data_IF_471800286072
#
_entry.id   IF_471800286072
#
_cell.length_a   1.000
_cell.length_b   1.000
_cell.length_c   1.000
_cell.angle_alpha   90.00
_cell.angle_beta   90.00
_cell.angle_gamma   90.00
#
_symmetry.space_group_name_H-M   'P 1'
#
loop_
_entity.id
_entity.type
_entity.pdbx_description
1 polymer ?
#
# COMPACT_ATOMS: atom_id res chain seq x y z
N UNK A 1 27.87 -19.81 59.61
CA UNK A 1 28.31 -20.65 58.48
C UNK A 1 27.61 -19.31 57.46
N UNK A 2 28.38 -18.82 56.82
CA UNK A 2 27.56 -17.60 55.96
C UNK A 2 28.87 -17.38 54.86
N UNK A 3 28.36 -18.18 53.97
CA UNK A 3 29.29 -17.95 52.33
C UNK A 3 28.80 -16.85 51.99
N UNK A 4 30.27 -16.22 52.15
CA UNK A 4 30.65 -14.87 51.23
C UNK A 4 30.37 -15.34 50.04
N UNK A 5 29.97 -14.65 48.86
CA UNK A 5 30.61 -14.87 47.54
C UNK A 5 31.33 -13.29 47.06
N UNK A 6 32.26 -13.34 47.03
CA UNK A 6 32.86 -12.28 46.35
C UNK A 6 32.84 -12.49 44.79
N UNK A 7 32.46 -11.32 43.76
CA UNK A 7 32.24 -11.11 42.49
C UNK A 7 33.34 -10.73 42.08
N UNK A 8 34.60 -11.27 41.11
CA UNK A 8 36.15 -11.01 40.53
C UNK A 8 35.48 -9.73 39.45
N UNK A 9 36.38 -8.46 39.62
CA UNK A 9 36.19 -7.96 38.42
C UNK A 9 37.01 -8.13 37.45
N UNK A 10 36.45 -7.86 36.02
CA UNK A 10 36.94 -8.39 34.94
C UNK A 10 37.63 -7.18 34.37
N UNK A 11 38.64 -6.88 34.29
CA UNK A 11 39.54 -5.65 33.42
C UNK A 11 39.26 -6.04 31.98
N UNK A 12 39.12 -5.14 31.00
CA UNK A 12 39.17 -5.52 29.78
C UNK A 12 40.61 -4.02 29.42
N UNK A 13 41.93 -4.35 29.43
CA UNK A 13 42.96 -3.51 28.99
C UNK A 13 42.98 -3.30 27.75
N UNK A 14 43.20 -1.99 27.49
CA UNK A 14 42.93 -0.96 26.66
C UNK A 14 45.03 -0.40 26.10
N UNK A 15 45.38 -1.51 24.90
CA UNK A 15 46.60 -0.63 24.44
C UNK A 15 46.47 -1.14 22.74
N UNK A 16 46.92 -0.24 22.16
CA UNK A 16 47.80 -0.67 20.65
C UNK A 16 47.41 0.75 19.82
N UNK A 17 48.68 1.53 19.76
CA UNK A 17 48.94 2.68 18.95
C UNK A 17 49.97 1.83 17.86
N UNK A 18 50.08 2.73 17.21
CA UNK A 18 50.70 2.02 15.97
C UNK A 18 51.10 2.58 14.86
N UNK A 19 52.00 3.38 14.74
CA UNK A 19 52.19 4.43 14.00
C UNK A 19 52.30 4.51 12.01
N UNK A 20 51.74 5.65 11.11
CA UNK A 20 52.55 5.63 9.92
C UNK A 20 53.15 5.19 9.35
N UNK A 21 53.14 4.33 7.96
CA UNK A 21 54.24 4.68 7.19
C UNK A 21 53.72 4.68 5.44
N UNK A 22 54.39 5.14 4.92
CA UNK A 22 53.81 5.38 3.53
C UNK A 22 54.48 5.17 2.20
N UNK A 23 53.76 5.39 0.70
CA UNK A 23 54.17 4.62 -0.02
C UNK A 23 54.07 3.04 -0.14
N UNK A 24 53.19 1.99 -1.42
CA UNK A 24 54.12 2.42 -2.77
C UNK A 24 52.76 1.52 -3.79
N UNK A 25 52.79 2.47 -5.15
CA UNK A 25 51.81 1.99 -6.17
C UNK A 25 52.02 0.34 -6.85
N UNK A 26 50.51 0.04 -7.05
CA UNK A 26 51.30 -0.95 -8.33
C UNK A 26 49.01 -1.29 -8.53
N UNK A 27 49.19 -1.25 -10.00
CA UNK A 27 47.91 -1.66 -10.42
C UNK A 27 47.66 -2.86 -10.43
N UNK A 28 46.56 -3.50 -10.27
CA UNK A 28 45.91 -4.61 -10.67
C UNK A 28 44.38 -4.72 -10.82
N UNK A 29 43.78 -4.97 -11.88
CA UNK A 29 42.21 -5.21 -12.00
C UNK A 29 41.52 -5.74 -10.92
N UNK A 30 39.91 -5.19 -10.78
CA UNK A 30 38.88 -6.10 -10.11
C UNK A 30 37.39 -5.17 -10.67
N UNK A 31 36.99 -5.86 -11.76
CA UNK A 31 35.62 -5.52 -11.99
C UNK A 31 34.73 -5.84 -10.97
N UNK A 32 33.93 -4.64 -10.66
CA UNK A 32 32.80 -4.61 -9.81
C UNK A 32 31.82 -3.82 -10.25
N UNK A 33 30.85 -4.21 -11.09
CA UNK A 33 29.41 -3.44 -12.13
C UNK A 33 28.71 -2.82 -10.69
N UNK A 34 28.81 -1.66 -10.92
CA UNK A 34 28.17 -0.65 -9.93
C UNK A 34 27.01 0.14 -10.65
N UNK A 35 25.98 -0.46 -10.97
CA UNK A 35 24.47 -0.20 -11.69
C UNK A 35 24.13 1.13 -11.15
N UNK A 36 24.64 2.12 -11.03
CA UNK A 36 24.40 3.64 -11.33
C UNK A 36 23.85 4.97 -12.71
N UNK A 37 23.17 4.57 -12.98
CA UNK A 37 22.67 5.09 -14.05
C UNK A 37 21.78 6.43 -13.81
N UNK A 38 23.37 7.39 -14.02
CA UNK A 38 22.75 8.81 -14.42
C UNK A 38 21.59 9.42 -14.76
N UNK A 39 21.05 10.03 -14.71
CA UNK A 39 19.84 11.04 -15.44
C UNK A 39 19.93 11.73 -15.25
N UNK A 40 21.03 12.44 -16.05
CA UNK A 40 21.23 13.97 -16.21
C UNK A 40 19.18 14.32 -17.16
N UNK A 41 18.95 15.24 -16.39
CA UNK A 41 17.61 15.59 -17.05
C UNK A 41 18.14 17.52 -17.12
N UNK A 42 18.14 18.02 -18.70
CA UNK A 42 18.46 19.14 -18.94
C UNK A 42 17.63 20.69 -18.29
N UNK A 43 18.08 21.44 -17.81
CA UNK A 43 17.65 22.73 -17.20
C UNK A 43 17.27 23.69 -18.14
N UNK A 44 16.01 23.95 -17.95
CA UNK A 44 15.15 24.92 -19.05
C UNK A 44 14.55 25.84 -18.20
N UNK A 45 14.86 26.91 -17.82
CA UNK A 45 14.62 27.75 -17.45
C UNK A 45 13.29 27.82 -17.19
N UNK A 46 12.34 28.37 -15.54
CA UNK A 46 11.03 29.55 -15.67
C UNK A 46 10.86 30.32 -14.74
N UNK A 47 11.19 31.81 -15.28
CA UNK A 47 10.47 32.83 -14.27
C UNK A 47 10.48 33.20 -12.99
N UNK A 48 10.96 33.85 -12.27
CA UNK A 48 10.59 34.56 -10.68
C UNK A 48 9.31 35.09 -10.93
N UNK A 49 7.97 34.40 -9.98
CA UNK A 49 7.00 35.46 -9.76
C UNK A 49 6.63 35.18 -8.12
N UNK A 50 7.62 35.89 -7.22
CA UNK A 50 7.30 36.40 -6.11
C UNK A 50 5.99 36.89 -5.75
N UNK A 51 5.30 36.78 -4.79
CA UNK A 51 4.20 37.12 -4.94
C UNK A 51 3.79 37.02 -2.88
N UNK A 52 4.26 37.28 -2.00
CA UNK A 52 4.55 37.11 -0.66
C UNK A 52 3.44 37.54 0.10
N UNK A 53 2.63 36.50 0.20
CA UNK A 53 1.48 36.48 1.35
C UNK A 53 1.63 36.02 2.72
N UNK A 54 1.84 37.46 3.37
CA UNK A 54 1.59 36.94 5.12
C UNK A 54 0.70 36.73 5.46
N UNK A 55 0.62 35.58 6.02
CA UNK A 55 -0.88 35.61 6.95
C UNK A 55 -0.05 35.58 8.50
N UNK A 56 -1.30 36.31 9.39
CA UNK A 56 -0.90 36.32 10.70
C UNK A 56 -1.73 35.50 11.69
N UNK A 57 -0.61 34.38 12.00
CA UNK A 57 -1.36 33.16 12.89
C UNK A 57 -1.70 33.97 14.33
N UNK A 58 -2.72 34.61 14.51
CA UNK A 58 -3.60 35.00 15.80
C UNK A 58 -4.05 33.78 16.32
N UNK A 59 -4.00 33.55 17.60
CA UNK A 59 -3.94 32.21 18.67
C UNK A 59 -5.16 32.11 19.26
N UNK A 60 -5.86 31.43 18.56
CA UNK A 60 -7.35 30.83 19.06
C UNK A 60 -7.02 29.66 20.23
N UNK A 61 -7.14 29.93 21.36
CA UNK A 61 -7.29 28.73 22.75
C UNK A 61 -8.49 28.03 23.06
N UNK A 62 -8.62 26.99 22.51
CA UNK A 62 -10.02 26.06 23.17
C UNK A 62 -9.71 25.29 24.30
N UNK A 63 -10.17 25.58 24.97
CA UNK A 63 -10.21 24.62 26.13
C UNK A 63 -11.89 23.43 25.70
N UNK A 64 -10.91 22.37 25.66
CA UNK A 64 -12.17 21.45 25.95
C UNK A 64 -12.30 20.91 26.87
N UNK A 65 -13.95 20.74 27.34
CA UNK A 65 -14.85 20.59 28.36
C UNK A 65 -15.63 18.97 28.04
N UNK A 66 -15.69 18.19 28.67
CA UNK A 66 -16.27 17.02 28.41
C UNK A 66 -17.31 16.76 29.29
N UNK A 67 -18.61 16.73 28.71
CA UNK A 67 -19.74 16.45 29.50
C UNK A 67 -20.91 16.20 27.91
N UNK A 68 -21.26 14.99 27.32
CA UNK A 68 -22.18 15.01 26.64
C UNK A 68 -22.81 13.74 26.83
N UNK A 69 -24.24 13.89 27.60
CA UNK A 69 -25.15 12.98 27.97
C UNK A 69 -26.55 13.70 27.77
N UNK A 70 -27.75 13.15 26.30
CA UNK A 70 -28.76 13.94 25.83
C UNK A 70 -29.52 12.80 25.65
N UNK A 71 -30.44 12.06 26.13
CA UNK A 71 -31.38 11.34 25.23
C UNK A 71 -32.25 11.35 24.13
N UNK A 72 -32.26 10.48 23.12
CA UNK A 72 -33.45 10.35 22.24
C UNK A 72 -34.68 10.59 22.38
N UNK A 73 -35.26 11.64 21.40
CA UNK A 73 -36.12 11.88 20.88
C UNK A 73 -36.85 12.09 19.75
N UNK A 74 -37.63 11.16 19.37
CA UNK A 74 -38.48 10.90 17.91
C UNK A 74 -39.26 12.24 17.88
N UNK A 75 -39.67 12.85 16.68
CA UNK A 75 -40.64 13.14 16.01
C UNK A 75 -40.72 12.59 15.04
N UNK A 76 -41.75 11.38 14.90
CA UNK A 76 -43.57 11.29 14.12
C UNK A 76 -43.23 11.79 12.72
N UNK A 77 -43.95 11.57 12.04
CA UNK A 77 -44.69 10.96 10.68
C UNK A 77 -45.31 12.52 10.59
N UNK A 78 -45.65 13.12 9.61
CA UNK A 78 -46.77 13.76 8.66
C UNK A 78 -46.41 13.91 7.28
N UNK A 79 -47.30 12.97 6.37
CA UNK A 79 -47.37 12.61 5.36
C UNK A 79 -48.57 13.77 4.52
N UNK A 80 -48.13 14.94 3.94
CA UNK A 80 -49.26 15.51 2.76
C UNK A 80 -48.40 15.68 1.64
N UNK A 81 -49.13 15.67 0.18
CA UNK A 81 -50.32 15.50 0.07
C UNK A 81 -50.61 16.81 -1.20
N UNK A 82 -49.81 16.24 -1.83
CA UNK A 82 -49.80 17.71 -3.22
C UNK A 82 -49.28 16.86 -4.10
N UNK A 83 -50.80 17.44 -5.56
CA UNK A 83 -50.52 16.97 -6.56
C UNK A 83 -50.92 17.93 -7.96
N UNK A 84 -50.52 17.37 -8.84
CA UNK A 84 -50.93 18.19 -10.48
C UNK A 84 -49.76 18.99 -10.89
N UNK A 85 -49.30 18.92 -12.38
CA UNK A 85 -48.23 19.45 -13.13
C UNK A 85 -47.58 18.67 -14.16
N UNK A 86 -48.62 18.56 -15.59
CA UNK A 86 -48.37 17.84 -16.23
C UNK A 86 -48.06 19.54 -17.44
N UNK A 87 -47.22 19.28 -17.99
CA UNK A 87 -47.02 19.52 -19.21
C UNK A 87 -46.24 18.83 -20.16
N UNK A 88 -46.79 18.49 -22.16
CA UNK A 88 -45.77 17.85 -22.56
C UNK A 88 -45.03 18.69 -23.54
N UNK A 89 -43.88 18.39 -23.78
CA UNK A 89 -43.25 19.36 -24.57
C UNK A 89 -42.79 18.39 -25.69
N UNK A 90 -42.42 19.28 -27.00
CA UNK A 90 -42.82 18.07 -27.99
C UNK A 90 -41.11 17.87 -28.56
N UNK A 91 -41.22 17.05 -30.00
CA UNK A 91 -40.07 15.89 -30.51
C UNK A 91 -38.88 17.04 -31.31
N UNK A 92 -38.18 16.94 -31.07
CA UNK A 92 -37.09 16.85 -32.30
C UNK A 92 -36.25 15.74 -32.62
N UNK A 93 -35.90 15.02 -33.68
CA UNK A 93 -35.17 13.50 -33.44
C UNK A 93 -33.77 14.27 -34.59
N UNK A 94 -32.68 14.00 -34.37
CA UNK A 94 -31.75 14.71 -34.87
C UNK A 94 -30.76 13.26 -35.33
N UNK A 95 -31.07 12.84 -36.71
CA UNK A 95 -30.79 11.94 -37.53
C UNK A 95 -28.74 12.07 -37.40
N UNK A 96 -27.85 11.14 -36.69
CA UNK A 96 -26.57 11.17 -36.83
C UNK A 96 -25.95 10.06 -37.70
N UNK A 97 -25.57 10.74 -39.22
CA UNK A 97 -24.88 10.22 -39.59
C UNK A 97 -23.53 9.00 -39.42
N UNK A 98 -23.95 7.43 -39.99
CA UNK A 98 -22.78 6.52 -39.69
C UNK A 98 -22.06 6.90 -41.13
N UNK A 99 -20.89 7.52 -40.41
CA UNK A 99 -19.75 7.31 -41.56
C UNK A 99 -18.72 6.31 -41.44
N UNK A 100 -19.11 4.96 -42.27
CA UNK A 100 -18.06 3.84 -42.58
C UNK A 100 -16.95 4.41 -43.13
N UNK A 101 -15.62 4.32 -41.66
CA UNK A 101 -13.99 4.17 -42.70
C UNK A 101 -13.75 2.85 -42.62
N UNK A 102 -13.75 2.74 -43.99
CA UNK A 102 -13.29 1.65 -44.62
C UNK A 102 -11.13 1.73 -44.43
N UNK A 103 -10.89 0.75 -43.37
CA UNK A 103 -9.55 0.27 -43.52
C UNK A 103 -9.12 -0.79 -44.03
N UNK A 104 -8.31 -0.94 -45.10
CA UNK A 104 -7.86 -2.17 -45.86
C UNK A 104 -6.34 -2.69 -44.18
N UNK A 105 -6.83 -3.69 -44.28
CA UNK A 105 -5.68 -4.48 -43.34
C UNK A 105 -4.78 -5.52 -44.30
N UNK A 106 -3.71 -4.62 -44.74
CA UNK A 106 -2.68 -5.25 -45.46
C UNK A 106 -2.02 -6.71 -44.62
N UNK A 107 -2.58 -7.72 -45.24
CA UNK A 107 -2.03 -8.95 -44.78
C UNK A 107 -0.57 -9.18 -45.39
N UNK A 108 0.68 -9.49 -44.33
CA UNK A 108 1.75 -9.85 -44.73
C UNK A 108 1.66 -11.05 -44.77
N UNK A 109 1.84 -11.93 -45.42
CA UNK A 109 1.86 -13.04 -45.72
C UNK A 109 3.70 -13.41 -45.52
N UNK A 110 3.49 -14.62 -44.98
CA UNK A 110 5.10 -15.03 -43.87
C UNK A 110 4.67 -16.34 -44.46
N UNK A 111 5.83 -16.54 -46.04
CA UNK A 111 6.11 -18.09 -45.75
C UNK A 111 7.32 -18.83 -45.97
N UNK A 112 7.55 -19.98 -45.60
CA UNK A 112 8.75 -20.51 -45.27
C UNK A 112 8.55 -21.51 -43.87
N UNK A 113 8.44 -23.17 -44.12
CA UNK A 113 9.08 -24.02 -45.26
C UNK A 113 10.77 -24.09 -44.57
N UNK A 114 11.58 -24.26 -43.69
CA UNK A 114 11.48 -25.92 -43.62
C UNK A 114 11.90 -26.13 -42.10
N UNK A 115 11.88 -27.47 -41.64
CA UNK A 115 11.97 -28.99 -41.95
C UNK A 115 11.35 -29.41 -40.73
N UNK A 116 10.93 -31.31 -40.58
CA UNK A 116 10.89 -31.81 -39.63
C UNK A 116 12.46 -32.40 -39.05
N UNK A 117 12.15 -32.42 -37.68
CA UNK A 117 13.45 -33.66 -36.96
C UNK A 117 12.92 -33.99 -36.13
N UNK A 118 12.44 -35.65 -36.40
CA UNK A 118 11.64 -36.26 -34.89
C UNK A 118 12.97 -36.84 -34.42
N UNK A 119 12.62 -36.45 -32.45
CA UNK A 119 13.42 -37.36 -31.88
C UNK A 119 12.52 -38.16 -31.48
N UNK A 120 13.31 -39.50 -31.11
CA UNK A 120 12.28 -40.36 -30.22
C UNK A 120 11.81 -39.79 -28.92
N UNK A 121 10.78 -39.96 -28.77
CA UNK A 121 9.93 -39.46 -27.18
C UNK A 121 10.15 -41.09 -26.44
N UNK A 122 10.98 -40.62 -25.48
CA UNK A 122 11.20 -41.50 -24.77
C UNK A 122 10.45 -41.39 -23.40
N UNK A 123 9.12 -42.49 -23.48
CA UNK A 123 8.42 -42.31 -22.62
C UNK A 123 8.67 -42.78 -21.14
N UNK A 124 9.36 -42.36 -20.17
CA UNK A 124 9.72 -42.44 -19.06
C UNK A 124 8.07 -42.28 -17.70
N UNK A 125 7.43 -43.00 -17.11
CA UNK A 125 6.19 -42.68 -16.13
C UNK A 125 7.01 -41.43 -15.37
N UNK A 126 6.35 -40.21 -15.46
CA UNK A 126 6.98 -39.25 -14.70
C UNK A 126 5.50 -39.76 -13.65
N UNK A 127 5.83 -40.52 -12.76
CA UNK A 127 4.97 -40.51 -11.57
C UNK A 127 5.37 -39.07 -10.48
N UNK A 128 4.85 -37.82 -11.08
CA UNK A 128 4.93 -36.52 -9.92
C UNK A 128 3.78 -37.06 -9.26
N UNK A 129 4.20 -37.18 -8.13
CA UNK A 129 3.42 -37.18 -6.53
C UNK A 129 3.24 -36.15 -6.15
N UNK A 130 2.59 -35.10 -6.31
CA UNK A 130 2.77 -33.83 -6.23
C UNK A 130 2.86 -33.62 -4.65
N UNK A 131 3.88 -33.18 -3.88
CA UNK A 131 3.97 -32.86 -2.41
C UNK A 131 3.23 -31.82 -1.77
N UNK A 132 1.90 -32.16 -1.08
CA UNK A 132 0.77 -31.24 -1.01
C UNK A 132 1.22 -31.23 0.07
N UNK A 133 2.18 -31.67 0.62
CA UNK A 133 2.82 -31.06 2.22
C UNK A 133 3.85 -29.76 1.96
N UNK A 134 3.54 -28.63 1.49
CA UNK A 134 4.36 -27.52 1.52
C UNK A 134 4.17 -27.26 3.35
N UNK A 135 5.36 -27.90 4.09
CA UNK A 135 5.57 -27.44 5.33
C UNK A 135 5.13 -25.99 5.96
N UNK A 136 4.07 -25.62 6.38
CA UNK A 136 3.79 -24.60 7.54
C UNK A 136 4.48 -24.32 8.63
N UNK A 137 5.68 -25.62 8.90
CA UNK A 137 6.34 -25.21 9.61
C UNK A 137 8.08 -24.56 9.80
N UNK A 138 8.31 -23.16 9.02
CA UNK A 138 8.69 -22.36 9.08
C UNK A 138 8.69 -21.23 8.31
N UNK A 139 7.57 -20.93 8.63
CA UNK A 139 7.58 -18.99 9.13
C UNK A 139 7.93 -18.87 10.27
N UNK A 140 8.96 -18.30 10.15
CA UNK A 140 9.02 -17.26 11.24
C UNK A 140 8.38 -15.92 11.62
N UNK A 141 7.67 -16.28 13.13
CA UNK A 141 7.05 -15.00 13.51
C UNK A 141 7.77 -13.89 13.79
N UNK A 142 6.48 -12.76 13.78
CA UNK A 142 6.68 -11.68 14.00
C UNK A 142 7.94 -11.28 15.32
N UNK A 143 9.02 -10.85 14.75
CA UNK A 143 9.63 -10.63 15.86
C UNK A 143 10.24 -9.12 15.40
N UNK A 144 10.05 -8.41 16.70
CA UNK A 144 10.61 -6.69 16.45
C UNK A 144 11.86 -6.44 16.34
N UNK A 145 12.38 -5.89 15.30
CA UNK A 145 14.03 -5.28 16.00
C UNK A 145 14.39 -4.71 16.92
N UNK A 146 14.98 -5.36 18.02
CA UNK A 146 15.45 -4.66 18.92
C UNK A 146 16.29 -3.15 18.74
N UNK A 147 17.03 -3.49 17.74
CA UNK A 147 17.67 -2.94 17.61
C UNK A 147 17.89 -1.74 16.47
N UNK A 148 16.50 -0.66 16.77
CA UNK A 148 16.39 0.35 15.75
C UNK A 148 17.48 1.11 15.74
N UNK A 149 18.85 0.69 14.78
CA UNK A 149 20.18 1.43 15.03
C UNK A 149 19.80 2.96 14.24
N UNK A 150 18.87 3.26 12.83
CA UNK A 150 18.34 4.21 12.74
C UNK A 150 16.63 4.77 12.72
N UNK A 151 16.94 5.53 13.20
CA UNK A 151 16.06 6.84 14.08
C UNK A 151 15.16 6.62 12.09
N UNK A 152 13.69 6.40 12.64
CA UNK A 152 12.53 6.37 11.59
C UNK A 152 13.02 7.57 11.10
N UNK A 153 12.70 7.91 9.64
CA UNK A 153 12.49 8.11 8.69
C UNK A 153 11.87 9.49 9.22
N UNK A 154 11.92 10.48 9.07
CA UNK A 154 10.52 11.48 9.39
C UNK A 154 9.50 11.86 8.04
N UNK A 155 8.94 11.27 8.00
CA UNK A 155 7.51 11.59 6.81
C UNK A 155 7.27 12.99 6.71
N UNK A 156 7.43 13.53 5.50
CA UNK A 156 6.58 15.23 5.14
C UNK A 156 6.04 14.72 3.94
N UNK A 157 4.39 14.61 4.09
CA UNK A 157 4.03 14.63 2.96
C UNK A 157 3.84 16.10 2.32
N UNK A 158 3.71 15.28 0.70
CA UNK A 158 3.57 16.60 -0.16
C UNK A 158 2.42 17.25 -0.73
N UNK A 159 1.27 16.61 -0.14
CA UNK A 159 0.05 16.85 -0.67
C UNK A 159 -0.66 17.60 0.85
N UNK A 160 -1.36 18.56 0.93
CA UNK A 160 -2.20 19.18 2.01
C UNK A 160 -2.95 18.12 2.94
N UNK A 161 -3.44 17.41 2.36
CA UNK A 161 -4.71 16.47 2.99
C UNK A 161 -3.66 15.26 3.80
N UNK A 162 -2.41 14.74 3.12
CA UNK A 162 -2.20 14.07 4.42
C UNK A 162 -1.00 14.58 5.16
N UNK A 163 -0.63 15.94 4.68
CA UNK A 163 -0.15 16.63 5.64
C UNK A 163 -0.39 16.84 7.10
N UNK A 164 -1.90 17.12 7.10
CA UNK A 164 -2.13 17.61 8.60
C UNK A 164 -2.28 15.91 9.44
N UNK A 165 -1.66 15.18 8.96
CA UNK A 165 -1.78 13.64 9.67
C UNK A 165 -0.33 13.32 9.61
N UNK A 166 1.06 13.86 9.43
CA UNK A 166 2.15 13.75 9.30
C UNK A 166 2.73 13.95 11.23
N UNK A 167 2.37 14.85 11.70
CA UNK A 167 2.92 14.92 13.01
C UNK A 167 2.71 14.16 14.09
N UNK A 168 1.58 13.16 13.60
CA UNK A 168 0.52 12.00 14.52
C UNK A 168 0.94 10.75 14.17
N UNK A 169 1.44 10.50 12.62
CA UNK A 169 2.21 9.10 12.10
C UNK A 169 3.62 9.28 13.11
N UNK A 170 3.98 10.18 12.64
CA UNK A 170 5.39 10.97 13.75
C UNK A 170 5.94 10.49 14.81
N UNK A 171 4.78 10.79 15.55
CA UNK A 171 4.38 10.44 16.90
C UNK A 171 4.16 9.36 16.99
N UNK A 172 3.38 8.69 16.77
CA UNK A 172 3.34 6.97 16.42
C UNK A 172 4.14 5.94 16.58
N UNK A 173 5.16 6.92 15.33
CA UNK A 173 6.17 6.01 15.02
C UNK A 173 7.34 5.78 16.45
N UNK A 174 6.94 7.01 17.29
CA UNK A 174 8.08 7.82 18.42
C UNK A 174 7.34 7.08 20.20
N UNK A 175 6.02 7.68 19.93
CA UNK A 175 5.94 7.55 21.34
C UNK A 175 5.48 6.11 21.90
N UNK A 176 5.35 5.54 21.17
CA UNK A 176 4.66 3.84 21.44
C UNK A 176 3.64 3.66 22.38
N UNK A 177 2.38 4.46 21.84
CA UNK A 177 1.40 4.43 22.61
C UNK A 177 0.16 3.92 22.47
N UNK A 178 -0.02 3.16 21.09
CA UNK A 178 -0.75 2.87 20.06
C UNK A 178 -0.49 1.39 20.11
N UNK A 179 -1.28 0.61 21.27
CA UNK A 179 -1.08 -1.20 21.03
C UNK A 179 -2.14 -1.81 20.13
N UNK A 180 -1.39 -2.23 19.37
CA UNK A 180 -2.55 -3.77 18.58
C UNK A 180 -2.04 -4.93 18.88
N UNK A 181 -3.22 -6.00 18.73
CA UNK A 181 -3.00 -7.19 19.06
C UNK A 181 -2.90 -7.44 17.45
N UNK A 182 -2.29 -7.87 16.55
CA UNK A 182 -2.39 -8.71 14.99
C UNK A 182 -3.21 -10.20 15.14
N UNK A 183 -2.91 -11.08 15.95
CA UNK A 183 -3.86 -12.17 15.63
C UNK A 183 -5.50 -12.02 15.86
N UNK A 184 -5.75 -11.39 17.51
CA UNK A 184 -7.17 -10.50 17.62
C UNK A 184 -7.63 -9.99 16.40
N UNK A 185 -6.65 -8.98 15.72
CA UNK A 185 -7.57 -8.44 14.13
C UNK A 185 -7.42 -9.12 12.75
N UNK A 186 -7.12 -10.24 13.37
CA UNK A 186 -7.18 -11.66 11.99
C UNK A 186 -6.04 -11.33 10.91
N UNK A 187 -4.93 -10.63 11.33
CA UNK A 187 -4.13 -10.68 10.22
C UNK A 187 -3.74 -11.61 9.81
N UNK A 188 -2.97 -11.46 8.50
CA UNK A 188 -2.78 -12.93 7.52
C UNK A 188 -0.71 -12.31 7.64
N UNK A 189 -0.50 -13.44 7.30
CA UNK A 189 -0.49 -14.76 7.10
C UNK A 189 -0.71 -15.05 9.13
N UNK A 190 -1.46 -15.51 9.40
CA UNK A 190 -2.16 -16.06 10.16
C UNK A 190 -0.81 -17.01 11.78
N UNK A 191 0.17 -17.66 10.79
CA UNK A 191 0.97 -17.93 11.53
C UNK A 191 1.81 -17.12 11.72
N UNK A 192 2.27 -16.24 11.20
CA UNK A 192 3.37 -15.30 11.32
C UNK A 192 3.07 -14.19 12.15
N UNK A 193 1.90 -14.45 12.98
CA UNK A 193 1.39 -13.36 14.33
C UNK A 193 1.12 -13.84 15.43
N UNK A 194 1.98 -14.06 15.95
CA UNK A 194 1.55 -14.62 17.67
C UNK A 194 0.50 -13.82 18.11
N UNK A 195 0.15 -14.12 19.18
CA UNK A 195 -1.29 -13.56 19.71
C UNK A 195 -1.01 -12.69 21.12
N UNK A 196 -0.10 -11.71 20.83
CA UNK A 196 0.58 -11.22 21.67
C UNK A 196 0.41 -9.59 21.27
N UNK A 197 0.40 -8.43 22.17
CA UNK A 197 0.37 -7.20 21.62
C UNK A 197 1.47 -6.21 21.23
N UNK A 198 1.05 -5.24 20.11
CA UNK A 198 2.55 -5.19 19.92
C UNK A 198 2.09 -3.76 19.22
N UNK A 199 3.59 -2.77 19.57
CA UNK A 199 3.35 -1.14 19.00
C UNK A 199 3.32 -1.01 17.50
N UNK A 200 1.99 -0.86 17.41
CA UNK A 200 1.63 0.22 16.18
C UNK A 200 2.92 0.52 15.20
N UNK A 201 3.71 0.76 15.86
CA UNK A 201 4.68 1.37 15.40
C UNK A 201 5.91 0.37 14.95
N UNK A 202 6.36 -0.49 15.72
CA UNK A 202 6.75 -1.66 15.63
C UNK A 202 6.14 -1.97 14.36
N UNK A 203 4.89 -2.72 13.98
CA UNK A 203 3.88 -2.67 13.06
C UNK A 203 4.70 -2.10 12.02
N UNK A 204 4.48 -1.07 11.76
CA UNK A 204 4.67 -0.49 10.90
C UNK A 204 6.22 -0.49 10.35
N UNK A 205 7.12 -0.27 11.50
CA UNK A 205 8.78 -0.21 10.82
C UNK A 205 8.97 -1.81 10.19
N UNK A 206 8.55 -2.94 11.06
CA UNK A 206 8.84 -4.22 10.75
C UNK A 206 8.00 -4.70 10.05
N UNK A 207 6.69 -4.67 9.48
CA UNK A 207 6.15 -4.89 8.60
C UNK A 207 6.00 -4.45 7.58
N UNK A 208 4.96 -3.25 7.33
CA UNK A 208 4.44 -2.37 7.01
C UNK A 208 6.14 -1.82 5.43
N UNK A 209 6.63 -1.49 6.38
CA UNK A 209 7.81 -0.81 5.50
C UNK A 209 8.58 -1.92 5.36
N UNK A 210 9.06 -3.03 6.01
CA UNK A 210 10.02 -3.88 5.30
C UNK A 210 9.69 -4.64 3.88
N UNK A 211 10.77 -4.30 2.95
CA UNK A 211 11.05 -5.17 1.89
C UNK A 211 10.07 -6.61 1.72
N UNK A 212 9.47 -6.31 0.83
CA UNK A 212 8.12 -7.84 -0.23
C UNK A 212 9.18 -9.02 0.10
N UNK A 213 8.62 -9.70 1.23
CA UNK A 213 8.86 -10.97 1.23
C UNK A 213 7.62 -12.06 1.12
N UNK A 214 7.97 -13.59 1.31
CA UNK A 214 6.64 -14.35 1.45
C UNK A 214 5.57 -14.29 2.53
N UNK A 215 6.27 -13.70 3.86
CA UNK A 215 5.37 -13.22 5.15
C UNK A 215 4.67 -11.30 4.76
N UNK A 216 5.33 -11.02 4.13
CA UNK A 216 4.81 -9.49 4.40
C UNK A 216 4.80 -9.44 2.44
N UNK A 217 4.16 -9.94 1.79
CA UNK A 217 3.68 -9.43 0.76
C UNK A 217 2.59 -7.86 0.36
N UNK A 218 2.66 -7.32 -0.47
CA UNK A 218 1.58 -6.28 -0.89
C UNK A 218 0.54 -6.94 0.00
N UNK A 219 0.12 -7.67 -1.18
CA UNK A 219 -1.16 -8.61 -0.52
C UNK A 219 -1.54 -8.43 0.67
N UNK A 220 -0.40 -9.04 1.70
CA UNK A 220 -1.26 -9.12 3.76
C UNK A 220 -0.87 -7.80 3.87
N UNK A 221 -0.58 -7.07 3.53
CA UNK A 221 -0.01 -5.66 3.70
C UNK A 221 -1.27 -4.68 3.54
N UNK A 222 -1.91 -4.70 2.15
CA UNK A 222 -3.25 -4.15 1.95
C UNK A 222 -4.01 -4.76 2.84
N UNK A 223 -4.45 -5.66 3.03
CA UNK A 223 -5.50 -7.03 3.62
C UNK A 223 -5.12 -6.42 5.19
N UNK A 224 -3.87 -6.52 5.52
CA UNK A 224 -3.49 -6.06 7.23
C UNK A 224 -4.17 -4.43 7.77
N UNK A 225 -3.89 -3.50 6.29
CA UNK A 225 -4.09 -2.39 6.62
C UNK A 225 -5.89 -1.97 6.82
N UNK A 226 -6.51 -2.73 5.78
CA UNK A 226 -7.83 -2.72 6.01
C UNK A 226 -8.25 -2.98 7.38
N UNK A 227 -7.51 -4.51 7.76
CA UNK A 227 -8.28 -4.79 8.94
C UNK A 227 -8.00 -3.84 10.17
N UNK A 228 -6.64 -3.21 10.18
CA UNK A 228 -6.80 -1.98 11.45
C UNK A 228 -7.71 -0.99 11.19
N UNK A 229 -8.05 -0.27 10.01
CA UNK A 229 -9.34 0.34 9.86
C UNK A 229 -10.41 0.57 10.21
N UNK A 230 -10.77 -1.04 9.68
CA UNK A 230 -12.28 -1.48 10.40
C UNK A 230 -12.77 -2.13 11.87
N UNK A 231 -11.35 -1.98 12.40
CA UNK A 231 -11.63 -2.06 14.24
C UNK A 231 -11.17 -0.99 14.68
N UNK A 232 -10.29 0.02 14.11
CA UNK A 232 -9.98 1.55 14.40
C UNK A 232 -10.22 2.34 13.74
N UNK A 233 -11.42 2.79 13.43
CA UNK A 233 -11.78 3.63 12.12
C UNK A 233 -10.80 4.95 12.66
N UNK A 234 -10.98 5.48 14.01
CA UNK A 234 -10.12 6.58 14.08
C UNK A 234 -8.66 6.68 13.28
N UNK A 235 -8.34 5.65 12.87
CA UNK A 235 -6.64 5.34 12.18
C UNK A 235 -6.82 5.67 10.72
N UNK A 236 -8.17 5.57 10.30
CA UNK A 236 -8.56 5.33 9.12
C UNK A 236 -7.56 7.05 8.22
N UNK A 237 -7.46 7.90 8.98
CA UNK A 237 -7.03 9.22 8.03
C UNK A 237 -5.14 8.69 7.82
N UNK A 238 -5.16 8.25 9.39
CA UNK A 238 -3.34 8.43 8.76
C UNK A 238 -2.24 6.73 8.57
N UNK A 239 -3.58 5.97 8.47
CA UNK A 239 -3.01 4.41 7.04
C UNK A 239 -3.64 4.94 5.79
N UNK A 240 -4.97 5.96 5.24
CA UNK A 240 -5.17 6.21 4.73
C UNK A 240 -5.55 5.14 2.94
N UNK A 241 -6.42 3.97 3.56
CA UNK A 241 -7.19 3.36 2.96
C UNK A 241 -8.60 2.38 3.42
N UNK A 242 -9.83 2.49 3.05
CA UNK A 242 -10.99 1.69 3.42
C UNK A 242 -11.84 1.41 2.48
N UNK A 243 -12.81 0.47 2.72
CA UNK A 243 -13.38 0.06 1.84
C UNK A 243 -14.51 0.78 1.99
N UNK A 244 -15.01 1.66 1.13
CA UNK A 244 -16.32 2.95 1.14
C UNK A 244 -17.80 2.01 0.46
N UNK A 245 -17.48 0.91 0.13
CA UNK A 245 -18.66 -0.04 -0.41
C UNK A 245 -17.41 -1.55 -0.52
N UNK A 246 -18.60 -3.05 -0.02
CA UNK A 246 -17.75 -4.19 -0.34
C UNK A 246 -16.97 -4.41 -1.74
N UNK A 247 -16.71 -3.73 -2.53
CA UNK A 247 -16.74 -3.58 -3.77
C UNK A 247 -15.19 -2.43 -4.23
N UNK A 248 -15.37 -1.16 -3.42
CA UNK A 248 -14.96 -0.31 -4.00
C UNK A 248 -13.82 0.47 -2.87
N UNK A 249 -12.83 0.29 -3.59
CA UNK A 249 -11.44 0.74 -2.17
C UNK A 249 -11.32 2.35 -2.60
N UNK A 250 -11.07 3.01 -1.57
CA UNK A 250 -10.57 4.51 -1.16
C UNK A 250 -9.45 4.51 -0.42
N UNK A 251 -8.49 4.90 -1.63
CA UNK A 251 -6.91 5.39 -1.05
C UNK A 251 -7.12 6.67 -1.41
N UNK A 252 -6.08 7.01 -0.67
CA UNK A 252 -5.42 8.68 -0.07
C UNK A 252 -3.77 7.83 -0.03
N UNK A 253 -3.85 8.48 -0.94
CA UNK A 253 -2.07 7.73 -2.18
C UNK A 253 -1.01 8.07 -0.52
N UNK A 254 -0.86 9.40 0.02
CA UNK A 254 0.59 9.55 0.34
C UNK A 254 0.25 8.74 2.09
N UNK A 255 -0.86 9.55 2.60
CA UNK A 255 -0.96 8.17 3.46
C UNK A 255 -0.97 6.86 3.73
N UNK A 256 -1.03 6.35 2.74
CA UNK A 256 -0.68 4.82 2.52
C UNK A 256 0.61 4.70 1.66
N UNK A 257 1.42 5.12 1.30
CA UNK A 257 2.42 5.08 0.59
C UNK A 257 3.54 5.32 1.60
N UNK A 258 3.19 6.50 2.60
CA UNK A 258 3.88 6.55 3.90
C UNK A 258 3.78 5.33 4.88
N UNK A 259 2.40 4.74 4.83
CA UNK A 259 2.31 3.51 5.93
C UNK A 259 3.46 2.65 5.23
N UNK A 260 3.35 1.94 3.74
CA UNK A 260 4.17 1.32 3.22
C UNK A 260 5.77 1.90 2.99
N UNK A 261 6.06 3.04 3.16
CA UNK A 261 7.74 3.46 3.09
C UNK A 261 8.13 3.49 1.74
N UNK A 262 7.41 3.58 0.98
CA UNK A 262 7.08 3.96 -0.75
C UNK A 262 7.20 5.45 -0.78
N UNK A 263 8.14 6.13 -1.82
CA UNK A 263 8.62 7.26 -2.00
C UNK A 263 8.33 7.54 -3.02
N UNK A 264 8.62 6.76 -4.23
CA UNK A 264 7.99 6.59 -5.88
C UNK A 264 6.48 6.55 -5.38
N UNK A 265 5.38 6.98 -5.30
CA UNK A 265 4.31 6.60 -5.18
C UNK A 265 3.66 5.86 -6.13
N UNK A 266 3.76 7.32 -7.16
CA UNK A 266 2.98 6.77 -8.51
C UNK A 266 3.29 5.38 -9.18
N UNK A 267 4.83 5.83 -9.47
CA UNK A 267 6.02 4.59 -9.92
C UNK A 267 5.64 2.95 -9.12
N UNK A 268 5.59 3.38 -7.43
CA UNK A 268 5.02 1.76 -6.70
C UNK A 268 3.72 1.50 -6.71
N UNK A 269 3.01 2.26 -6.57
CA UNK A 269 1.58 1.73 -6.59
C UNK A 269 0.70 1.55 -7.43
N UNK A 270 0.37 3.15 -8.60
CA UNK A 270 -0.71 2.81 -9.87
C UNK A 270 -0.53 2.91 -10.54
N UNK A 271 1.28 2.52 -11.31
CA UNK A 271 1.83 2.14 -12.98
C UNK A 271 1.47 1.22 -12.96
N UNK A 272 1.58 0.43 -14.25
CA UNK A 272 1.15 -0.69 -14.66
C UNK A 272 1.82 -1.73 -14.29
N UNK A 273 2.87 -1.43 -13.55
CA UNK A 273 3.87 -2.72 -12.89
C UNK A 273 3.28 -2.35 -11.56
N UNK A 274 3.24 -1.44 -10.80
CA UNK A 274 2.84 -1.01 -9.61
C UNK A 274 2.05 -2.12 -8.86
N UNK A 275 1.89 -2.48 -7.60
CA UNK A 275 1.52 -2.82 -6.57
C UNK A 275 -0.07 -3.12 -6.53
N UNK A 276 -1.05 -1.82 -6.90
CA UNK A 276 -2.26 -1.98 -6.96
C UNK A 276 -2.66 -2.78 -8.36
N UNK A 277 -1.95 -2.26 -10.02
CA UNK A 277 -2.74 -3.13 -11.10
C UNK A 277 -1.66 -4.45 -11.15
N UNK A 278 -0.94 -5.04 -10.20
CA UNK A 278 0.11 -6.56 -10.14
C UNK A 278 -0.99 -7.02 -9.51
N UNK A 279 -2.22 -6.93 -8.91
CA UNK A 279 -3.11 -8.04 -8.02
C UNK A 279 -4.44 -7.27 -8.84
N UNK A 280 -4.55 -6.72 -10.20
CA UNK A 280 -5.94 -6.86 -11.04
C UNK A 280 -6.67 -5.73 -10.23
N UNK A 281 -6.19 -4.51 -9.95
CA UNK A 281 -7.16 -3.56 -9.12
C UNK A 281 -7.07 -2.32 -10.28
N UNK A 282 -8.07 -1.43 -10.59
CA UNK A 282 -7.98 -0.48 -11.40
C UNK A 282 -8.67 0.36 -11.07
N UNK A 283 -8.28 1.62 -11.38
CA UNK A 283 -8.63 2.73 -11.36
C UNK A 283 -10.12 2.52 -11.52
N UNK A 284 -11.12 3.71 -10.91
CA UNK A 284 -12.30 4.15 -11.40
C UNK A 284 -12.15 5.83 -12.11
N UNK A 285 -13.05 5.50 -13.14
CA UNK A 285 -12.80 6.79 -13.52
C UNK A 285 -14.16 7.76 -12.80
N UNK A 286 -14.33 9.38 -12.91
CA UNK A 286 -15.62 9.96 -12.64
C UNK A 286 -16.68 9.42 -13.21
N UNK A 287 -16.85 9.06 -14.32
CA UNK A 287 -18.62 8.61 -14.98
C UNK A 287 -18.00 7.05 -14.16
N UNK A 288 -17.93 6.05 -13.78
CA UNK A 288 -17.71 5.11 -12.93
C UNK A 288 -18.07 5.12 -11.94
N UNK A 289 -17.39 6.26 -11.12
CA UNK A 289 -18.09 6.18 -9.77
C UNK A 289 -19.36 6.84 -9.14
N UNK A 290 -19.33 7.93 -9.98
CA UNK A 290 -21.10 8.06 -10.41
C UNK A 290 -21.92 7.06 -10.67
N UNK A 291 -21.62 6.06 -11.22
CA UNK A 291 -23.10 4.75 -11.51
C UNK A 291 -22.65 4.06 -9.86
N UNK A 292 -21.48 3.44 -9.78
CA UNK A 292 -20.82 2.87 -8.62
C UNK A 292 -21.23 2.99 -7.45
N UNK A 293 -20.91 4.41 -6.79
CA UNK A 293 -21.07 4.99 -5.71
C UNK A 293 -22.07 5.39 -4.97
N UNK A 294 -23.60 5.36 -5.61
CA UNK A 294 -24.59 5.78 -5.91
C UNK A 294 -25.20 6.07 -4.25
N UNK A 295 -25.26 7.04 -3.49
CA UNK A 295 -25.47 7.88 -2.57
C UNK A 295 -24.11 7.24 -1.41
N UNK A 296 -23.11 7.00 -1.86
CA UNK A 296 -22.26 7.33 -1.01
C UNK A 296 -21.42 8.71 -0.67
N UNK A 297 -20.77 8.86 -0.12
CA UNK A 297 -20.09 9.78 0.57
C UNK A 297 -18.94 9.81 -0.15
N UNK A 298 -18.49 10.61 -1.35
CA UNK A 298 -17.13 10.42 -2.19
C UNK A 298 -16.97 11.82 -2.29
N UNK A 299 -17.09 12.92 -1.62
CA UNK A 299 -17.03 14.29 -1.41
C UNK A 299 -15.27 14.63 -1.31
N UNK A 300 -14.72 13.74 -0.19
CA UNK A 300 -13.37 13.93 -0.58
C UNK A 300 -12.60 13.12 -1.85
N UNK A 301 -12.78 12.94 -3.07
CA UNK A 301 -11.89 11.93 -3.89
C UNK A 301 -11.88 13.29 -5.38
N UNK A 302 -10.61 13.35 -5.13
CA UNK A 302 -10.11 14.27 -6.08
C UNK A 302 -9.31 13.28 -7.21
N UNK A 303 -9.66 12.18 -7.08
CA UNK A 303 -8.73 11.65 -8.31
C UNK A 303 -7.14 11.58 -8.35
N UNK A 304 -6.80 12.86 -8.34
CA UNK A 304 -5.20 13.02 -7.87
C UNK A 304 -4.81 12.62 -6.40
N UNK A 305 -5.09 12.74 -5.43
CA UNK A 305 -4.49 11.96 -4.07
C UNK A 305 -5.61 11.73 -3.47
N UNK A 306 -6.53 11.28 -3.87
CA UNK A 306 -7.71 10.34 -3.65
C UNK A 306 -8.01 9.73 -4.43
N UNK A 307 -7.64 8.77 -4.49
CA UNK A 307 -8.07 7.45 -5.79
C UNK A 307 -8.96 6.70 -5.22
N UNK A 308 -10.43 6.13 -6.09
CA UNK A 308 -11.11 5.30 -5.91
C UNK A 308 -10.68 3.92 -6.83
N UNK A 309 -10.49 2.73 -6.65
CA UNK A 309 -10.16 1.10 -6.93
C UNK A 309 -11.23 0.54 -6.93
N UNK A 310 -11.51 0.24 -7.99
CA UNK A 310 -12.02 -1.76 -8.49
C UNK A 310 -10.86 -2.51 -8.28
N UNK A 311 -11.51 -4.21 -8.21
CA UNK A 311 -10.63 -5.54 -8.56
C UNK A 311 -11.23 -5.94 -9.68
N UNK A 312 -10.74 -5.90 -10.77
CA UNK A 312 -11.15 -6.24 -12.01
C UNK A 312 -11.67 -7.76 -12.03
N UNK A 313 -11.02 -8.61 -11.66
CA UNK A 313 -11.66 -10.15 -11.34
C UNK A 313 -12.64 -10.04 -10.11
N UNK A 314 -13.17 -9.05 -9.55
CA UNK A 314 -13.87 -9.47 -8.64
C UNK A 314 -13.79 -10.66 -7.19
N UNK A 315 -12.72 -11.02 -6.90
CA UNK A 315 -12.32 -11.67 -5.95
C UNK A 315 -11.73 -10.76 -4.65
N UNK A 316 -11.06 -9.85 -4.66
CA UNK A 316 -11.01 -9.14 -3.86
C UNK A 316 -12.11 -8.01 -3.35
N UNK A 317 -12.46 -8.26 -2.39
CA UNK A 317 -13.97 -7.45 -1.46
C UNK A 317 -13.96 -7.08 -0.54
N UNK A 318 -14.54 -6.76 0.48
CA UNK A 318 -14.46 -6.42 1.94
C UNK A 318 -14.65 -7.35 2.80
N UNK A 319 -15.24 -8.46 2.32
CA UNK A 319 -15.26 -9.88 2.71
C UNK A 319 -14.27 -10.78 2.69
N UNK A 320 -13.02 -10.75 2.26
CA UNK A 320 -12.01 -11.54 1.53
C UNK A 320 -11.58 -11.50 2.95
N UNK A 321 -10.76 -13.00 2.98
CA UNK A 321 -10.20 -13.50 4.02
C UNK A 321 -8.85 -14.22 3.34
N UNK A 322 -8.34 -15.08 4.20
CA UNK A 322 -7.09 -15.43 4.25
C UNK A 322 -7.05 -16.68 3.08
N UNK A 323 -8.13 -17.34 2.88
CA UNK A 323 -8.13 -18.51 2.12
C UNK A 323 -8.08 -17.99 0.96
N UNK A 324 -8.49 -17.05 0.59
CA UNK A 324 -8.86 -16.44 -1.13
C UNK A 324 -7.49 -15.54 -1.16
N UNK A 325 -7.17 -15.53 -0.02
CA UNK A 325 -4.91 -14.65 -0.50
C UNK A 325 -4.11 -16.11 -0.69
N UNK A 326 -4.40 -16.91 0.11
CA UNK A 326 -3.89 -17.73 -0.13
C UNK A 326 -3.78 -18.73 -1.92
N UNK A 327 -5.17 -18.82 -2.17
CA UNK A 327 -5.88 -18.72 -3.74
C UNK A 327 -4.80 -17.92 -4.95
N UNK A 328 -4.83 -16.69 -4.61
CA UNK A 328 -4.71 -15.69 -5.53
C UNK A 328 -2.66 -15.75 -5.71
N UNK A 329 -2.34 -16.01 -4.07
CA UNK A 329 -0.74 -15.82 -4.08
C UNK A 329 -0.47 -17.27 -4.89
N UNK A 330 -1.05 -18.35 -5.36
CA UNK A 330 -0.34 -19.65 -5.57
C UNK A 330 -0.82 -19.70 -7.09
N UNK A 331 -2.40 -19.34 -7.57
CA UNK A 331 -2.54 -19.60 -9.18
C UNK A 331 -1.80 -18.39 -10.03
N UNK A 332 -0.48 -18.36 -9.65
CA UNK A 332 0.48 -17.92 -10.98
C UNK A 332 0.94 -19.21 -11.39
N UNK A 333 -0.24 -19.05 -12.88
CA UNK A 333 -0.41 -19.94 -14.17
C UNK A 333 1.38 -19.71 -14.87
N UNK A 334 2.12 -20.53 -15.05
CA UNK A 334 3.41 -21.04 -15.89
C UNK A 334 3.69 -20.07 -16.71
N UNK A 335 4.31 -19.39 -16.91
CA UNK A 335 4.25 -18.99 -18.47
C UNK A 335 4.28 -19.52 -19.31
N UNK A 336 3.91 -20.16 -20.21
CA UNK A 336 4.18 -20.38 -20.84
C UNK A 336 5.36 -20.17 -22.14
#
# INVERSE_FOLDING_TARGET
MSDDFTFDDFDFDNQGQGSNQQEDQTDLFGTGETFAQDFSFDEVARNDYSSSFSCDSSSINQNYSPYFSEPFRNPRIQSQGMSAGLSPIDMSASQSNIRMLNSQQRLRSFNGLTSPNMVPLSKRPIHQTLPSKFCAAAMDTFIPRAKRSKRAEIWQSTDPISARTDDQFNSILQTNSHFINPSQCGFIPSLYWPNKDFLLGDIILDFFQRKSNINCRFIHKLYNALRIVQIYPMLKELIGIEWISPNILKVRKCCFARLLGIKSIDGGLFHKQGNFPSLGFRELTMDEANVYCQGLDISDVDYENVKLLVHAPGQITANWNEKLVFGMTNSVVPRA
#
